data_IF_727018892867
#
_entry.id   IF_727018892867
#
_cell.length_a   1.000
_cell.length_b   1.000
_cell.length_c   1.000
_cell.angle_alpha   90.00
_cell.angle_beta   90.00
_cell.angle_gamma   90.00
#
_symmetry.space_group_name_H-M   'P 1'
#
loop_
_entity.id
_entity.type
_entity.pdbx_description
1 polymer ?
#
# COMPACT_ATOMS: atom_id res chain seq x y z
N UNK A 1 12.13 29.14 -21.52
CA UNK A 1 12.87 28.05 -21.06
C UNK A 1 11.66 26.57 -21.26
N UNK A 2 12.15 25.70 -21.76
CA UNK A 2 11.29 24.16 -21.73
C UNK A 2 11.37 23.50 -20.31
N UNK A 3 10.49 23.42 -19.59
CA UNK A 3 10.79 22.63 -18.47
C UNK A 3 11.92 21.72 -18.00
N UNK A 4 12.04 20.89 -19.15
CA UNK A 4 13.25 19.74 -18.36
C UNK A 4 14.84 20.67 -18.73
N UNK A 5 15.01 21.54 -19.52
CA UNK A 5 16.37 22.23 -19.84
C UNK A 5 15.91 23.00 -18.78
N UNK A 6 15.03 23.40 -18.59
CA UNK A 6 15.73 24.57 -16.70
C UNK A 6 15.80 23.69 -15.60
N UNK A 7 15.41 22.54 -15.52
CA UNK A 7 15.49 21.45 -14.25
C UNK A 7 17.39 20.84 -14.68
N UNK A 8 17.81 20.36 -15.80
CA UNK A 8 18.82 20.06 -16.36
C UNK A 8 19.76 20.94 -16.00
N UNK A 9 19.79 22.21 -16.19
CA UNK A 9 20.64 23.37 -16.30
C UNK A 9 20.77 23.27 -14.70
N UNK A 10 19.98 23.42 -13.72
CA UNK A 10 19.86 23.63 -12.39
C UNK A 10 20.77 22.48 -12.10
N UNK A 11 20.28 21.36 -12.19
CA UNK A 11 20.93 19.49 -12.04
C UNK A 11 22.96 19.74 -12.51
N UNK A 12 23.21 20.29 -13.66
CA UNK A 12 24.20 20.13 -14.48
C UNK A 12 25.34 20.64 -13.22
N UNK A 13 24.55 22.05 -12.21
CA UNK A 13 25.89 22.99 -11.49
C UNK A 13 26.14 21.71 -10.12
N UNK A 14 25.42 21.22 -10.07
CA UNK A 14 25.50 19.76 -8.77
C UNK A 14 26.91 18.60 -9.63
N UNK A 15 26.47 18.37 -10.41
CA UNK A 15 27.46 17.41 -11.32
C UNK A 15 29.04 17.97 -10.77
N UNK A 16 29.66 19.04 -11.29
CA UNK A 16 30.90 19.86 -11.17
C UNK A 16 31.05 19.34 -9.92
N UNK A 17 30.85 18.80 -8.93
CA UNK A 17 31.05 18.92 -7.59
C UNK A 17 31.91 17.56 -7.11
N UNK A 18 32.73 17.57 -7.25
CA UNK A 18 33.77 16.05 -7.27
C UNK A 18 34.11 15.28 -6.15
N UNK A 19 32.40 14.87 -5.97
CA UNK A 19 32.73 13.59 -4.52
C UNK A 19 32.08 12.96 -4.75
N UNK A 20 32.35 11.79 -4.75
CA UNK A 20 31.39 10.34 -4.54
C UNK A 20 30.04 10.01 -3.62
N UNK A 21 29.84 11.25 -3.04
CA UNK A 21 28.46 11.28 -2.39
C UNK A 21 27.57 11.06 -3.07
N UNK A 22 25.96 10.49 -2.54
CA UNK A 22 24.70 10.80 -2.81
C UNK A 22 24.42 12.52 -2.73
N UNK A 23 24.15 12.78 -4.05
CA UNK A 23 23.86 14.30 -4.03
C UNK A 23 21.62 13.90 -4.35
N UNK A 24 21.57 14.77 -3.41
CA UNK A 24 19.67 15.06 -3.48
C UNK A 24 19.49 16.36 -3.49
N UNK A 25 19.15 16.84 -4.84
CA UNK A 25 18.59 17.89 -5.15
C UNK A 25 17.09 18.31 -5.06
N UNK A 26 16.36 19.03 -4.37
CA UNK A 26 14.85 19.74 -4.40
C UNK A 26 14.74 20.77 -5.34
N UNK A 27 14.22 21.06 -5.84
CA UNK A 27 13.54 21.88 -7.31
C UNK A 27 11.98 22.20 -7.32
N UNK A 28 11.31 23.19 -6.32
CA UNK A 28 10.25 23.66 -6.67
C UNK A 28 9.97 23.72 -7.94
N UNK A 29 8.71 23.11 -8.36
CA UNK A 29 8.24 23.26 -9.88
C UNK A 29 6.63 23.35 -9.49
N UNK A 30 6.14 23.72 -10.93
CA UNK A 30 4.59 23.99 -11.02
C UNK A 30 4.22 23.27 -12.34
N UNK A 31 3.82 21.83 -11.61
CA UNK A 31 3.79 21.12 -12.15
C UNK A 31 3.18 19.75 -11.36
N UNK A 32 1.53 19.96 -11.17
CA UNK A 32 0.57 19.27 -10.09
C UNK A 32 1.02 17.26 -10.84
N UNK A 33 1.23 16.50 -9.65
CA UNK A 33 1.56 15.51 -10.05
C UNK A 33 0.06 14.54 -10.86
N UNK A 34 -0.87 15.06 -10.37
CA UNK A 34 -2.38 14.11 -11.59
C UNK A 34 -2.13 14.40 -12.49
N UNK A 35 -1.25 15.76 -13.13
CA UNK A 35 -0.57 16.19 -14.39
C UNK A 35 -0.12 15.49 -15.62
N UNK A 36 0.85 14.57 -14.64
CA UNK A 36 2.01 13.77 -15.20
C UNK A 36 1.32 12.25 -15.52
N UNK A 37 1.07 11.83 -16.26
CA UNK A 37 0.55 10.39 -16.90
C UNK A 37 1.80 9.46 -16.91
N UNK A 38 1.54 8.87 -15.64
CA UNK A 38 2.41 7.35 -15.05
C UNK A 38 2.85 6.25 -16.12
N UNK A 39 1.35 6.16 -16.76
CA UNK A 39 1.44 5.27 -18.11
C UNK A 39 2.68 5.92 -18.80
N UNK A 40 3.19 6.69 -19.00
CA UNK A 40 4.24 6.82 -19.61
C UNK A 40 5.91 5.69 -19.31
N UNK A 41 5.93 5.59 -17.97
CA UNK A 41 6.89 4.79 -17.68
C UNK A 41 7.10 3.23 -17.92
N UNK A 42 5.89 3.51 -18.51
CA UNK A 42 5.24 1.88 -18.55
C UNK A 42 6.01 1.06 -20.08
N UNK A 43 6.87 0.05 -20.33
CA UNK A 43 7.80 0.16 -20.83
C UNK A 43 9.02 0.10 -21.09
N UNK A 44 9.55 1.07 -20.04
CA UNK A 44 10.71 1.45 -19.83
C UNK A 44 11.72 0.97 -18.53
N UNK A 45 11.44 -0.26 -18.41
CA UNK A 45 12.26 -0.91 -17.39
C UNK A 45 12.61 -0.42 -16.01
N UNK A 46 11.87 0.86 -15.91
CA UNK A 46 11.76 1.26 -14.77
C UNK A 46 11.18 1.04 -13.70
N UNK A 47 11.82 0.84 -12.50
CA UNK A 47 10.39 0.76 -10.96
C UNK A 47 9.54 1.70 -10.69
N UNK A 48 8.56 1.68 -10.62
CA UNK A 48 7.59 3.33 -10.35
C UNK A 48 6.81 2.37 -9.17
N UNK A 49 6.77 3.80 -7.94
CA UNK A 49 6.07 3.66 -7.22
C UNK A 49 5.07 5.57 -6.99
N UNK A 50 3.89 4.85 -7.36
CA UNK A 50 2.96 6.05 -7.14
C UNK A 50 2.59 6.01 -5.61
N UNK A 51 2.19 6.51 -4.64
CA UNK A 51 1.89 6.86 -3.76
C UNK A 51 0.39 7.99 -3.22
N UNK A 52 -0.47 8.03 -2.82
CA UNK A 52 -1.16 9.03 -2.21
C UNK A 52 -2.04 8.13 -1.39
N UNK A 53 -2.22 9.47 -0.21
CA UNK A 53 -3.16 9.60 0.37
C UNK A 53 -4.02 10.65 0.57
N UNK A 54 -5.34 10.66 -0.13
CA UNK A 54 -6.16 11.74 -0.57
C UNK A 54 -6.68 12.75 0.26
N UNK A 55 -6.87 12.11 1.94
CA UNK A 55 -7.16 13.12 2.71
C UNK A 55 -5.90 13.67 3.49
N UNK A 56 -4.68 13.66 3.15
CA UNK A 56 -3.63 14.14 3.79
C UNK A 56 -3.08 15.33 2.71
N UNK A 57 -3.46 15.63 1.26
CA UNK A 57 -2.56 16.56 0.57
C UNK A 57 -1.64 15.97 0.19
N UNK A 58 -1.39 14.91 0.70
CA UNK A 58 0.43 14.57 0.29
C UNK A 58 0.56 12.91 -0.69
N UNK A 59 1.13 12.95 -1.52
CA UNK A 59 1.65 12.03 -3.06
C UNK A 59 2.87 12.49 -3.44
N UNK A 60 3.33 10.97 -3.85
CA UNK A 60 4.85 11.03 -4.47
C UNK A 60 4.54 10.53 -5.52
N UNK A 61 5.32 10.47 -7.09
CA UNK A 61 5.51 9.73 -7.76
C UNK A 61 7.43 8.83 -7.69
N UNK A 62 7.50 8.33 -7.19
CA UNK A 62 9.21 7.75 -7.23
C UNK A 62 9.12 6.88 -8.42
N UNK A 63 10.25 7.09 -9.07
CA UNK A 63 10.92 5.94 -10.64
C UNK A 63 12.33 6.20 -10.33
N UNK A 64 12.33 4.90 -11.04
CA UNK A 64 13.83 4.35 -11.01
C UNK A 64 14.10 3.87 -9.57
N UNK A 65 15.32 3.32 -9.42
CA UNK A 65 16.60 3.03 -8.20
C UNK A 65 17.70 2.59 -8.53
N UNK A 66 18.00 3.74 -7.33
CA UNK A 66 19.28 4.52 -7.49
C UNK A 66 20.20 3.11 -6.48
N UNK A 67 19.97 2.91 -5.33
CA UNK A 67 20.68 1.83 -4.72
C UNK A 67 19.59 0.87 -3.68
N UNK A 68 20.00 -0.65 -3.60
CA UNK A 68 18.97 -1.18 -2.64
C UNK A 68 20.07 -0.83 -1.00
N UNK A 69 19.37 -0.34 -0.82
CA UNK A 69 19.60 -0.29 0.36
C UNK A 69 20.32 -0.99 1.81
N UNK A 70 20.15 -2.43 1.41
CA UNK A 70 20.64 -3.74 2.03
C UNK A 70 22.23 -3.97 1.72
N UNK A 71 22.98 -3.10 0.73
CA UNK A 71 24.43 -3.49 0.16
C UNK A 71 25.31 -2.37 0.62
N UNK A 72 25.17 -1.31 1.20
CA UNK A 72 25.71 -0.23 1.29
C UNK A 72 25.47 0.26 2.49
N UNK A 73 26.42 0.20 3.95
CA UNK A 73 25.77 1.52 5.01
C UNK A 73 26.47 2.90 4.24
N UNK A 74 25.41 3.59 3.75
CA UNK A 74 25.17 5.05 3.16
C UNK A 74 24.74 6.19 4.67
N UNK A 75 26.21 6.79 4.57
CA UNK A 75 26.24 7.36 5.70
C UNK A 75 25.20 8.74 5.22
N UNK A 76 24.28 9.25 6.00
CA UNK A 76 23.59 10.30 6.08
C UNK A 76 24.08 12.00 5.95
N UNK A 77 25.15 11.31 6.71
CA UNK A 77 25.66 12.43 6.92
C UNK A 77 26.87 13.22 5.50
N UNK A 78 27.02 12.49 4.85
CA UNK A 78 27.97 12.87 3.28
C UNK A 78 26.45 12.84 2.48
N UNK A 79 25.46 13.70 2.50
CA UNK A 79 24.41 13.81 1.53
C UNK A 79 24.66 15.45 1.30
N UNK A 80 25.31 15.43 0.02
CA UNK A 80 25.22 16.99 -0.81
C UNK A 80 23.54 17.17 -0.97
N UNK A 81 23.09 18.02 -0.34
CA UNK A 81 21.45 18.80 -1.09
C UNK A 81 21.33 20.03 0.05
N UNK A 82 20.62 20.94 -1.07
CA UNK A 82 19.96 21.67 -0.27
C UNK A 82 18.65 21.78 0.52
N UNK A 83 19.03 21.40 1.49
CA UNK A 83 17.96 21.24 2.57
C UNK A 83 17.56 22.48 3.20
N UNK A 84 18.11 22.94 3.39
CA UNK A 84 18.37 23.84 4.52
C UNK A 84 16.62 25.19 4.40
N UNK A 85 16.35 25.31 3.04
CA UNK A 85 14.97 25.35 2.46
C UNK A 85 13.67 24.87 3.11
N UNK A 86 13.99 23.46 2.75
CA UNK A 86 13.27 22.27 2.73
C UNK A 86 13.26 21.68 4.09
N UNK A 87 13.18 21.67 5.00
CA UNK A 87 13.71 21.20 6.14
C UNK A 87 12.10 20.23 6.32
N UNK A 88 11.34 20.72 6.44
CA UNK A 88 9.93 20.09 6.17
C UNK A 88 9.25 19.05 5.36
N UNK A 89 10.43 18.92 4.67
CA UNK A 89 9.66 18.16 3.37
C UNK A 89 10.53 16.33 4.06
N UNK A 90 9.84 15.23 3.79
CA UNK A 90 10.65 14.09 4.10
C UNK A 90 11.56 13.36 3.11
N UNK A 91 12.41 14.04 3.36
CA UNK A 91 13.93 13.80 1.68
C UNK A 91 15.07 13.46 3.04
N UNK A 92 15.68 12.49 2.09
CA UNK A 92 15.29 11.74 0.54
C UNK A 92 14.48 10.29 1.08
N UNK A 93 13.65 10.57 0.24
CA UNK A 93 12.79 9.25 0.90
C UNK A 93 13.35 7.60 0.30
N UNK A 94 12.98 6.53 1.70
CA UNK A 94 13.56 5.66 0.89
C UNK A 94 12.32 4.72 1.01
N UNK A 95 12.35 4.06 -0.06
CA UNK A 95 11.00 3.63 -0.74
C UNK A 95 11.22 1.87 -0.21
N UNK A 96 10.34 1.36 0.62
CA UNK A 96 10.72 -0.15 1.13
C UNK A 96 9.11 -0.91 0.46
N UNK A 97 9.29 -2.23 0.05
CA UNK A 97 8.36 -3.10 0.19
C UNK A 97 8.35 -4.43 0.76
N UNK A 98 7.84 -5.33 0.64
CA UNK A 98 7.68 -6.28 1.74
C UNK A 98 6.84 -7.59 1.16
N UNK A 99 7.00 -8.46 0.45
CA UNK A 99 6.06 -9.58 0.14
C UNK A 99 5.45 -10.31 2.00
N UNK A 100 4.59 -10.53 1.77
CA UNK A 100 4.25 -11.43 2.90
C UNK A 100 4.65 -12.61 2.91
N UNK A 101 4.80 -13.15 4.21
CA UNK A 101 6.34 -13.98 4.43
C UNK A 101 5.98 -15.64 4.48
N UNK A 102 5.50 -15.45 3.52
CA UNK A 102 5.01 -17.23 2.73
C UNK A 102 5.07 -17.15 0.99
N UNK A 103 6.69 -17.92 0.82
CA UNK A 103 6.95 -18.08 -0.36
C UNK A 103 6.81 -19.33 -0.64
N UNK A 104 5.58 -19.37 -2.13
CA UNK A 104 5.24 -20.49 -2.47
C UNK A 104 5.37 -20.44 -4.26
N UNK A 105 6.90 -19.72 -4.93
CA UNK A 105 7.79 -19.56 -5.93
C UNK A 105 6.32 -19.51 -6.84
N UNK A 106 5.64 -18.56 -6.55
CA UNK A 106 4.40 -18.17 -7.44
C UNK A 106 5.19 -17.16 -8.72
N UNK A 107 4.77 -17.64 -9.93
CA UNK A 107 5.43 -16.95 -11.39
C UNK A 107 4.58 -15.59 -11.24
N UNK A 108 3.49 -15.14 -10.72
CA UNK A 108 2.77 -13.83 -10.79
C UNK A 108 3.63 -12.71 -9.72
N UNK A 109 4.28 -13.15 -9.31
CA UNK A 109 5.04 -12.66 -8.40
C UNK A 109 6.63 -12.20 -8.67
N UNK A 110 6.91 -12.85 -9.59
CA UNK A 110 8.36 -12.56 -10.15
C UNK A 110 9.14 -11.74 -10.14
N UNK A 111 8.54 -10.63 -10.70
CA UNK A 111 8.94 -9.03 -10.92
C UNK A 111 9.13 -8.21 -10.19
N UNK A 112 8.39 -8.39 -8.82
CA UNK A 112 8.34 -8.30 -7.56
C UNK A 112 9.51 -8.53 -6.78
N UNK A 113 9.71 -7.89 -5.66
CA UNK A 113 11.03 -8.42 -4.50
C UNK A 113 11.02 -7.43 -3.41
N UNK A 114 11.42 -8.14 -1.82
CA UNK A 114 11.74 -7.24 -0.76
C UNK A 114 12.54 -6.29 -1.48
N UNK A 115 12.56 -4.64 -1.13
CA UNK A 115 13.28 -3.49 -1.33
C UNK A 115 12.98 -2.75 -0.61
N UNK A 116 14.41 -2.00 -0.28
CA UNK A 116 14.51 -1.14 -0.18
C UNK A 116 15.49 -0.25 -0.75
N UNK A 117 14.81 0.82 -1.59
CA UNK A 117 15.93 1.94 -2.31
C UNK A 117 15.34 2.67 -2.33
N UNK A 118 16.26 3.89 -2.95
CA UNK A 118 16.20 5.60 -2.82
C UNK A 118 15.87 5.93 -4.97
N UNK A 119 14.47 6.45 -4.99
CA UNK A 119 14.36 7.00 -6.50
C UNK A 119 15.12 8.02 -7.10
N UNK A 120 16.03 7.67 -8.25
CA UNK A 120 16.65 8.34 -8.96
C UNK A 120 16.01 9.83 -8.99
N UNK A 121 14.19 9.71 -9.10
CA UNK A 121 13.57 11.05 -9.06
C UNK A 121 12.15 10.75 -8.38
N UNK A 122 11.68 11.73 -7.78
CA UNK A 122 10.56 12.09 -7.15
C UNK A 122 10.11 13.17 -7.47
N UNK A 123 8.49 13.51 -7.81
CA UNK A 123 8.09 14.13 -8.01
C UNK A 123 6.91 14.10 -6.77
N UNK A 124 7.29 15.23 -5.87
CA UNK A 124 6.41 15.18 -4.47
C UNK A 124 5.43 16.12 -4.45
N UNK A 125 4.08 16.22 -4.23
CA UNK A 125 3.59 17.36 -3.94
C UNK A 125 2.98 16.83 -2.35
N UNK A 126 3.18 18.22 -1.87
CA UNK A 126 2.44 18.56 -0.31
C UNK A 126 1.82 19.52 -0.22
N UNK A 127 0.37 19.15 -0.13
CA UNK A 127 -0.50 20.05 -0.06
C UNK A 127 -0.28 21.43 -1.22
N UNK A 128 -0.51 22.21 -1.56
CA UNK A 128 -0.37 22.82 -2.61
C UNK A 128 0.99 23.25 -4.16
N UNK A 129 1.73 22.70 -3.14
CA UNK A 129 3.52 22.72 -3.60
C UNK A 129 3.92 21.44 -4.15
N UNK A 130 4.70 21.45 -5.52
CA UNK A 130 5.46 20.19 -6.10
C UNK A 130 6.96 20.46 -5.80
N UNK A 131 7.43 19.74 -5.56
CA UNK A 131 8.66 19.31 -5.63
C UNK A 131 9.02 18.41 -6.94
N UNK A 132 10.11 18.55 -7.02
CA UNK A 132 11.64 17.62 -8.10
C UNK A 132 12.29 17.66 -7.01
N UNK A 133 12.57 15.88 -6.99
CA UNK A 133 14.00 15.49 -6.11
C UNK A 133 14.45 14.73 -6.74
N UNK A 134 15.76 14.94 -7.65
CA UNK A 134 16.86 14.26 -7.94
C UNK A 134 18.04 13.46 -7.28
N UNK A 135 18.15 12.55 -7.14
CA UNK A 135 18.73 11.69 -6.32
C UNK A 135 20.12 10.66 -7.28
N UNK A 136 21.41 11.29 -7.42
CA UNK A 136 22.14 10.48 -8.21
C UNK A 136 23.73 10.76 -7.76
N UNK A 137 24.42 9.69 -7.61
CA UNK A 137 25.92 9.81 -7.44
C UNK A 137 27.17 10.30 -8.62
N UNK A 138 26.87 9.46 -9.88
CA UNK A 138 27.64 9.92 -11.14
C UNK A 138 26.64 10.31 -11.96
N UNK A 139 27.36 10.50 -13.26
CA UNK A 139 26.52 11.01 -14.16
C UNK A 139 25.96 9.87 -15.36
N UNK A 140 25.78 8.46 -15.18
CA UNK A 140 24.51 8.00 -15.71
C UNK A 140 23.35 7.85 -15.03
N UNK A 141 23.40 8.51 -13.72
CA UNK A 141 22.36 8.54 -12.86
C UNK A 141 21.97 9.41 -13.16
N UNK A 142 22.42 10.91 -13.72
CA UNK A 142 22.41 12.11 -13.78
C UNK A 142 21.11 11.96 -15.14
N UNK A 143 22.20 10.83 -16.27
CA UNK A 143 21.45 10.94 -17.83
C UNK A 143 20.38 10.45 -17.78
N UNK A 144 20.21 9.25 -16.37
CA UNK A 144 18.76 8.38 -16.90
C UNK A 144 17.47 9.48 -16.10
N UNK A 145 17.97 10.38 -15.32
CA UNK A 145 17.29 11.37 -14.98
C UNK A 145 16.94 12.24 -15.68
N UNK A 146 17.54 13.19 -16.30
CA UNK A 146 17.33 13.55 -17.85
C UNK A 146 16.37 13.11 -19.08
N UNK A 147 16.47 12.01 -19.10
CA UNK A 147 15.77 11.06 -19.73
C UNK A 147 14.24 10.80 -19.07
N UNK A 148 13.99 10.95 -18.06
CA UNK A 148 12.76 10.59 -17.16
C UNK A 148 12.64 12.05 -17.20
N UNK A 149 12.94 12.71 -17.39
CA UNK A 149 12.80 14.66 -17.41
C UNK A 149 11.50 14.97 -18.57
N UNK A 150 11.70 14.09 -20.00
CA UNK A 150 11.40 14.72 -21.51
C UNK A 150 10.19 13.33 -20.72
N UNK A 151 9.93 12.48 -20.10
CA UNK A 151 8.69 11.54 -20.31
C UNK A 151 7.74 12.73 -19.47
N UNK A 152 8.07 13.09 -18.52
CA UNK A 152 7.46 14.07 -17.43
C UNK A 152 6.52 15.30 -18.31
N UNK A 153 7.69 15.65 -19.31
CA UNK A 153 6.99 17.06 -20.23
C UNK A 153 6.33 16.69 -21.26
N UNK A 154 6.46 15.67 -22.17
CA UNK A 154 5.63 15.64 -22.89
C UNK A 154 4.10 15.10 -23.18
N UNK A 155 3.60 15.34 -22.10
CA UNK A 155 2.15 15.42 -21.38
C UNK A 155 1.77 16.76 -21.26
N UNK A 156 2.61 17.77 -20.76
CA UNK A 156 2.39 19.14 -20.37
C UNK A 156 1.29 19.83 -21.62
N UNK A 157 1.70 19.60 -22.78
CA UNK A 157 1.10 20.40 -23.94
C UNK A 157 -0.06 19.76 -24.53
N UNK A 158 -0.49 18.47 -25.08
CA UNK A 158 -2.07 17.71 -24.83
C UNK A 158 -3.00 17.13 -23.40
N UNK A 159 -3.83 18.52 -23.57
CA UNK A 159 -5.26 18.23 -22.92
C UNK A 159 -5.81 16.79 -24.09
N UNK A 160 -5.15 15.48 -24.30
CA UNK A 160 -5.93 14.16 -24.29
C UNK A 160 -7.32 14.61 -23.91
N UNK A 161 -8.31 15.20 -24.29
CA UNK A 161 -9.77 14.54 -23.91
C UNK A 161 -9.63 12.70 -24.19
N UNK A 162 -9.05 12.70 -23.43
CA UNK A 162 -9.31 11.19 -22.86
C UNK A 162 -10.96 10.46 -23.05
N UNK A 163 -11.30 10.79 -24.13
CA UNK A 163 -12.31 9.67 -24.12
C UNK A 163 -11.81 8.24 -23.06
N UNK A 164 -11.95 8.20 -22.43
CA UNK A 164 -12.42 6.99 -21.34
C UNK A 164 -12.98 5.91 -22.18
N UNK A 165 -12.11 5.06 -22.58
CA UNK A 165 -12.28 4.15 -22.94
C UNK A 165 -12.10 3.04 -21.57
N UNK A 166 -13.42 2.56 -20.71
CA UNK A 166 -13.37 2.15 -19.21
C UNK A 166 -12.80 0.76 -19.39
N UNK A 167 -11.86 0.30 -18.64
CA UNK A 167 -11.45 -0.91 -18.91
C UNK A 167 -12.51 -2.36 -18.95
N UNK A 168 -12.78 -2.63 -19.71
CA UNK A 168 -13.56 -3.99 -19.82
C UNK A 168 -12.98 -5.57 -19.60
N UNK A 169 -13.84 -6.41 -18.20
CA UNK A 169 -12.95 -7.34 -18.09
C UNK A 169 -13.77 -8.52 -19.30
N UNK A 170 -13.36 -9.21 -19.44
CA UNK A 170 -13.98 -10.19 -20.02
C UNK A 170 -14.91 -11.12 -19.11
N UNK A 171 -16.39 -11.83 -19.25
CA UNK A 171 -17.17 -12.23 -18.47
C UNK A 171 -16.51 -13.66 -17.79
N UNK A 172 -15.78 -13.29 -16.81
CA UNK A 172 -15.01 -14.23 -16.25
C UNK A 172 -16.28 -15.13 -14.88
N UNK A 173 -16.83 -16.22 -15.00
CA UNK A 173 -17.71 -16.81 -14.15
C UNK A 173 -17.06 -16.68 -12.73
N UNK A 174 -17.32 -15.71 -12.03
CA UNK A 174 -16.65 -15.37 -10.29
C UNK A 174 -17.58 -16.58 -9.52
N UNK A 175 -18.19 -17.26 -10.21
CA UNK A 175 -18.86 -17.84 -9.09
C UNK A 175 -19.09 -19.71 -9.07
N UNK A 176 -18.06 -20.17 -9.61
CA UNK A 176 -18.12 -21.65 -9.46
C UNK A 176 -18.74 -22.60 -7.95
N UNK A 177 -19.32 -23.22 -8.14
CA UNK A 177 -19.87 -23.81 -6.83
C UNK A 177 -18.12 -24.84 -6.19
N UNK A 178 -17.66 -24.80 -6.97
CA UNK A 178 -16.36 -25.68 -6.77
C UNK A 178 -15.20 -24.48 -5.93
N UNK A 179 -15.51 -23.18 -6.28
CA UNK A 179 -14.63 -22.43 -5.40
C UNK A 179 -15.61 -21.96 -3.78
N UNK A 180 -16.59 -21.99 -3.98
CA UNK A 180 -16.99 -22.28 -2.73
C UNK A 180 -16.65 -23.52 -1.59
N UNK A 181 -17.08 -24.63 -2.39
CA UNK A 181 -16.20 -25.79 -1.57
C UNK A 181 -15.25 -25.69 -0.82
N UNK A 182 -14.21 -25.36 -1.96
CA UNK A 182 -12.41 -25.23 -1.86
C UNK A 182 -12.37 -24.17 -0.65
N UNK A 183 -13.50 -22.97 -0.76
CA UNK A 183 -13.49 -22.14 0.55
C UNK A 183 -13.72 -22.69 1.93
N UNK A 184 -15.17 -23.67 1.90
CA UNK A 184 -15.63 -23.78 3.14
C UNK A 184 -14.97 -25.34 3.65
N UNK A 185 -13.92 -26.08 2.76
CA UNK A 185 -13.59 -26.63 3.56
C UNK A 185 -11.57 -26.58 3.96
N UNK A 186 -11.41 -25.20 3.72
CA UNK A 186 -10.65 -24.11 4.19
C UNK A 186 -10.88 -23.43 5.47
N UNK A 187 -11.99 -23.27 5.60
CA UNK A 187 -12.59 -22.69 6.49
C UNK A 187 -12.41 -23.78 7.96
N UNK A 188 -13.23 -24.85 7.52
CA UNK A 188 -13.43 -25.78 8.34
C UNK A 188 -11.71 -26.32 9.21
N UNK A 189 -11.10 -26.27 8.27
CA UNK A 189 -9.58 -26.38 8.38
C UNK A 189 -8.68 -25.46 9.39
N UNK A 190 -9.20 -24.15 8.90
CA UNK A 190 -9.13 -23.34 9.86
C UNK A 190 -9.93 -23.29 11.44
N UNK A 191 -11.27 -23.51 11.42
CA UNK A 191 -11.65 -23.77 12.71
C UNK A 191 -11.06 -25.31 13.52
N UNK A 192 -10.87 -26.06 13.12
CA UNK A 192 -10.26 -26.99 13.60
C UNK A 192 -9.12 -26.61 14.68
N UNK A 193 -8.14 -26.07 13.99
CA UNK A 193 -6.99 -25.38 14.67
C UNK A 193 -7.43 -24.37 15.96
N UNK A 194 -8.19 -23.67 15.64
CA UNK A 194 -9.20 -22.79 16.52
C UNK A 194 -9.74 -23.15 17.54
N UNK A 195 -10.33 -24.48 17.63
CA UNK A 195 -11.09 -25.34 18.60
C UNK A 195 -10.03 -25.83 19.52
N UNK A 196 -8.90 -26.18 18.66
CA UNK A 196 -8.21 -26.56 19.77
C UNK A 196 -6.95 -25.52 20.74
N UNK A 197 -7.42 -24.59 20.43
CA UNK A 197 -6.56 -23.13 20.92
C UNK A 197 -5.29 -23.22 20.51
N UNK A 198 -4.80 -23.30 19.18
CA UNK A 198 -3.40 -23.76 18.93
C UNK A 198 -3.19 -22.41 17.70
N UNK A 199 -4.55 -21.71 17.59
CA UNK A 199 -4.55 -20.14 17.15
C UNK A 199 -5.91 -19.80 17.57
N UNK A 200 -5.54 -18.18 17.93
CA UNK A 200 -7.03 -17.25 17.81
C UNK A 200 -7.60 -17.05 16.97
N UNK A 201 -6.81 -16.73 16.01
CA UNK A 201 -7.52 -15.84 14.63
C UNK A 201 -6.45 -16.39 13.58
N UNK A 202 -6.27 -16.72 12.15
CA UNK A 202 -6.10 -17.17 11.09
C UNK A 202 -6.70 -16.13 9.89
N UNK A 203 -5.98 -15.54 9.15
CA UNK A 203 -6.56 -14.79 7.74
C UNK A 203 -6.72 -15.85 6.74
N UNK A 204 -7.92 -16.31 6.33
CA UNK A 204 -7.72 -17.03 5.28
C UNK A 204 -7.70 -16.09 3.71
N UNK A 205 -7.47 -15.93 2.70
CA UNK A 205 -7.02 -15.48 1.62
C UNK A 205 -7.71 -16.11 0.28
N UNK A 206 -8.23 -15.33 -0.52
CA UNK A 206 -8.15 -15.80 -2.38
C UNK A 206 -7.91 -14.94 -2.87
N UNK A 207 -7.86 -15.28 -4.02
CA UNK A 207 -8.27 -14.38 -5.50
C UNK A 207 -8.99 -14.60 -6.43
N UNK A 208 -9.46 -13.92 -7.27
CA UNK A 208 -10.01 -14.39 -8.23
C UNK A 208 -9.18 -13.29 -9.58
N UNK A 209 -9.43 -14.30 -10.48
CA UNK A 209 -8.64 -14.18 -12.02
C UNK A 209 -8.96 -13.78 -13.29
N UNK A 210 -9.47 -12.32 -13.81
CA UNK A 210 -10.22 -12.30 -15.11
C UNK A 210 -9.22 -11.57 -16.07
N UNK A 211 -9.95 -11.86 -17.34
CA UNK A 211 -8.83 -11.54 -18.23
C UNK A 211 -9.17 -10.27 -18.36
N UNK A 212 -8.18 -8.74 -18.96
CA UNK A 212 -8.49 -7.40 -19.42
C UNK A 212 -8.43 -7.48 -20.90
N UNK A 213 -9.16 -6.49 -21.54
CA UNK A 213 -9.70 -6.17 -23.22
C UNK A 213 -8.26 -5.17 -23.34
N UNK A 214 -8.46 -3.93 -22.08
CA UNK A 214 -7.71 -2.84 -22.12
C UNK A 214 -7.98 -1.94 -20.92
N UNK A 215 -7.22 -1.55 -20.51
CA UNK A 215 -7.15 -0.35 -19.21
C UNK A 215 -6.49 0.53 -19.39
N UNK A 216 -6.95 1.64 -18.49
CA UNK A 216 -6.15 3.10 -18.68
C UNK A 216 -5.23 3.57 -16.91
N UNK A 217 -4.31 2.97 -17.24
CA UNK A 217 -3.82 3.11 -15.58
C UNK A 217 -3.90 4.44 -14.17
N UNK A 218 -4.21 5.66 -15.42
CA UNK A 218 -4.22 7.04 -14.90
C UNK A 218 -5.89 7.01 -14.87
N UNK A 219 -6.75 6.22 -15.59
CA UNK A 219 -7.98 6.09 -14.51
C UNK A 219 -7.98 5.70 -13.55
N UNK A 220 -7.22 4.39 -13.33
CA UNK A 220 -7.86 3.54 -12.30
C UNK A 220 -6.89 4.93 -11.14
N UNK A 221 -6.02 4.86 -11.53
CA UNK A 221 -5.67 5.54 -10.28
C UNK A 221 -6.48 6.86 -9.58
N UNK A 222 -7.03 7.70 -10.93
CA UNK A 222 -7.92 8.93 -10.46
C UNK A 222 -8.83 8.10 -9.70
N UNK A 223 -9.30 6.91 -10.31
CA UNK A 223 -11.13 6.58 -10.01
C UNK A 223 -10.93 5.58 -8.28
N UNK A 224 -9.35 5.40 -7.76
CA UNK A 224 -9.18 4.79 -6.82
C UNK A 224 -9.20 6.35 -5.67
N UNK A 225 -8.27 7.33 -6.21
CA UNK A 225 -8.12 8.36 -5.14
C UNK A 225 -10.28 9.22 -5.20
N UNK A 226 -10.58 9.86 -6.07
CA UNK A 226 -11.87 10.26 -6.15
C UNK A 226 -12.52 9.21 -4.74
N UNK A 227 -13.25 7.97 -4.95
CA UNK A 227 -13.39 7.07 -3.83
C UNK A 227 -13.11 6.33 -3.18
N UNK A 228 -12.01 5.88 -2.75
CA UNK A 228 -11.10 5.93 -1.44
C UNK A 228 -10.09 7.17 -0.71
N UNK A 229 -10.74 7.93 -0.73
CA UNK A 229 -10.24 9.79 0.06
C UNK A 229 -9.44 9.11 1.69
N UNK A 230 -10.05 8.54 2.24
CA UNK A 230 -9.23 8.00 3.69
C UNK A 230 -8.40 6.72 3.20
N UNK A 231 -7.98 6.05 2.36
CA UNK A 231 -6.99 5.05 2.16
C UNK A 231 -5.92 5.75 1.07
N UNK A 232 -5.03 4.46 1.41
CA UNK A 232 -3.62 4.54 1.19
C UNK A 232 -3.65 4.48 -0.73
N UNK A 233 -3.71 5.04 -1.49
CA UNK A 233 -3.35 5.01 -3.01
C UNK A 233 -1.89 4.61 -3.65
N UNK A 234 -1.92 3.31 -3.66
CA UNK A 234 -0.38 3.16 -4.21
C UNK A 234 -0.93 2.05 -5.76
N UNK A 235 -0.08 1.90 -6.72
CA UNK A 235 0.98 1.70 -7.19
C UNK A 235 2.09 1.55 -7.66
N UNK A 236 2.52 0.06 -7.79
CA UNK A 236 3.81 -0.07 -7.97
C UNK A 236 4.19 -1.35 -9.07
N UNK A 237 4.73 -0.48 -10.20
CA UNK A 237 5.09 -0.90 -11.49
C UNK A 237 6.54 -1.49 -11.24
N UNK A 238 6.24 -2.98 -12.14
CA UNK A 238 7.92 -3.11 -12.16
C UNK A 238 7.69 -4.11 -13.31
N UNK A 239 8.67 -3.74 -14.43
CA UNK A 239 8.26 -4.74 -15.85
C UNK A 239 7.16 -4.91 -16.15
N UNK A 240 6.40 -5.76 -16.64
CA UNK A 240 4.80 -6.09 -17.18
C UNK A 240 3.87 -6.35 -16.00
N UNK A 241 4.66 -5.79 -14.81
CA UNK A 241 3.54 -6.31 -13.59
C UNK A 241 3.13 -4.90 -12.99
N UNK A 242 1.96 -4.86 -12.81
CA UNK A 242 1.43 -3.41 -12.11
C UNK A 242 0.41 -4.03 -10.79
N UNK A 243 1.20 -3.57 -9.64
CA UNK A 243 0.02 -3.81 -8.58
C UNK A 243 0.01 -2.89 -7.74
N UNK A 244 -1.84 -2.65 -7.70
CA UNK A 244 -2.47 -1.43 -7.27
C UNK A 244 -3.23 -1.64 -6.19
N UNK A 245 -3.69 -0.67 -5.59
CA UNK A 245 -4.85 -0.88 -4.27
C UNK A 245 -5.05 0.62 -3.88
N UNK A 246 -6.48 0.54 -2.90
CA UNK A 246 -6.89 1.54 -2.03
C UNK A 246 -6.93 0.88 -0.84
N UNK A 247 -5.76 0.90 0.03
CA UNK A 247 -5.62 0.00 1.54
C UNK A 247 -6.05 1.31 2.51
N UNK A 248 -7.37 0.91 3.42
CA UNK A 248 -7.15 1.12 4.48
C UNK A 248 -6.75 1.08 5.92
N UNK A 249 -6.00 0.54 5.57
CA UNK A 249 -5.00 -0.29 6.84
C UNK A 249 -3.37 0.58 6.62
N UNK A 250 -3.13 1.35 7.49
CA UNK A 250 -2.12 1.89 8.27
C UNK A 250 -1.55 0.68 8.77
N UNK A 251 -0.04 0.84 8.36
CA UNK A 251 1.21 0.00 9.34
C UNK A 251 1.36 0.30 10.46
N UNK A 252 1.72 1.68 10.36
CA UNK A 252 2.29 2.69 11.05
C UNK A 252 2.85 3.95 10.04
N UNK A 253 2.27 5.16 10.98
CA UNK A 253 3.23 6.14 10.45
C UNK A 253 4.23 7.02 11.76
N UNK A 254 5.27 7.28 11.67
CA UNK A 254 5.99 8.15 12.31
C UNK A 254 6.61 9.08 11.92
N UNK A 255 6.44 10.68 12.99
CA UNK A 255 6.93 11.72 12.50
C UNK A 255 7.60 12.16 14.03
N UNK A 256 8.36 12.72 13.83
CA UNK A 256 8.84 13.47 15.92
C UNK A 256 9.30 12.12 16.90
N UNK A 257 9.12 10.74 16.29
CA UNK A 257 9.20 10.15 17.47
C UNK A 257 7.98 9.43 18.17
N UNK A 258 7.09 10.36 17.30
CA UNK A 258 5.06 9.93 17.61
C UNK A 258 4.54 8.91 16.46
N UNK A 259 4.81 7.48 16.69
CA UNK A 259 4.30 6.19 16.30
C UNK A 259 2.62 6.37 16.01
N UNK A 260 2.25 6.46 15.25
CA UNK A 260 0.45 6.44 14.71
C UNK A 260 0.27 4.97 14.12
N UNK A 261 -0.32 4.21 14.61
CA UNK A 261 -0.74 3.33 14.40
C UNK A 261 -2.81 2.65 14.41
N UNK A 262 -3.04 1.87 14.24
CA UNK A 262 -4.41 1.60 14.16
C UNK A 262 -4.90 0.13 14.34
N UNK A 263 -6.11 -0.32 15.25
CA UNK A 263 -6.54 -1.60 14.90
C UNK A 263 -7.39 -1.73 13.90
N UNK A 264 -7.73 -2.24 13.36
CA UNK A 264 -8.85 -2.04 12.17
C UNK A 264 -9.40 -3.51 11.95
N UNK A 265 -10.28 -4.18 12.54
CA UNK A 265 -10.80 -5.22 12.27
C UNK A 265 -12.26 -5.45 12.48
N UNK A 266 -12.74 -6.64 12.15
CA UNK A 266 -14.74 -6.66 12.49
C UNK A 266 -14.66 -5.76 11.51
N UNK A 267 -16.16 -6.75 10.74
CA UNK A 267 -16.41 -5.88 9.47
C UNK A 267 -18.20 -5.90 9.18
N UNK A 268 -18.78 -4.44 8.96
CA UNK A 268 -20.09 -4.79 8.09
C UNK A 268 -20.11 -4.03 7.09
N UNK A 269 -21.24 -4.94 5.75
CA UNK A 269 -21.52 -3.91 5.06
C UNK A 269 -22.23 -2.34 5.35
N UNK A 270 -22.15 -1.17 4.22
CA UNK A 270 -22.77 -0.05 4.11
C UNK A 270 -24.25 -0.19 4.27
N UNK A 271 -25.62 0.33 5.08
CA UNK A 271 -26.52 0.87 4.81
C UNK A 271 -26.63 1.20 3.47
N UNK A 272 -27.82 0.98 2.90
CA UNK A 272 -28.69 1.89 1.44
C UNK A 272 -28.99 3.07 1.70
N UNK A 273 -29.30 3.51 3.11
CA UNK A 273 -29.84 4.89 3.31
C UNK A 273 -29.26 5.06 4.35
N UNK A 274 -29.09 6.40 5.74
CA UNK A 274 -28.32 7.04 7.06
C UNK A 274 -29.01 5.83 7.79
N UNK A 275 -30.20 5.75 8.19
CA UNK A 275 -30.93 4.82 9.07
C UNK A 275 -30.40 3.29 9.02
N UNK A 276 -30.35 2.77 8.02
CA UNK A 276 -30.06 1.76 8.25
C UNK A 276 -28.07 1.43 8.13
N UNK A 277 -27.62 2.51 7.72
CA UNK A 277 -26.07 2.73 8.11
C UNK A 277 -25.91 2.67 9.51
N UNK A 278 -26.28 3.37 10.00
CA UNK A 278 -26.35 3.77 11.63
C UNK A 278 -26.46 2.66 11.99
N UNK A 279 -27.99 1.67 12.09
CA UNK A 279 -28.32 0.74 12.42
C UNK A 279 -27.15 -0.26 12.34
N UNK A 280 -26.81 -0.54 11.41
CA UNK A 280 -25.55 -1.71 11.27
C UNK A 280 -24.17 -1.70 11.79
N UNK A 281 -23.91 -0.24 11.80
CA UNK A 281 -22.71 0.52 12.99
C UNK A 281 -23.14 0.12 14.44
N UNK A 282 -24.89 -0.03 14.73
CA UNK A 282 -24.75 -0.22 16.65
C UNK A 282 -25.01 -1.49 16.94
N UNK A 283 -25.28 -2.39 15.53
CA UNK A 283 -25.00 -3.51 15.65
C UNK A 283 -23.34 -4.08 15.69
N UNK A 284 -22.59 -3.46 14.41
CA UNK A 284 -21.31 -3.79 14.50
C UNK A 284 -20.54 -3.64 16.34
N UNK A 285 -21.05 -3.06 17.04
CA UNK A 285 -20.49 -2.33 17.91
C UNK A 285 -20.82 -3.72 19.25
N UNK A 286 -21.86 -3.76 18.85
CA UNK A 286 -22.36 -5.12 19.73
C UNK A 286 -22.25 -6.66 19.21
N UNK A 287 -21.97 -6.97 18.19
CA UNK A 287 -21.10 -8.25 18.16
C UNK A 287 -20.43 -8.68 18.54
N UNK A 288 -20.56 -9.41 19.44
CA UNK A 288 -19.28 -10.26 20.27
C UNK A 288 -18.42 -11.38 19.12
N UNK A 289 -18.33 -11.54 18.13
CA UNK A 289 -17.82 -12.15 17.43
C UNK A 289 -16.92 -10.95 16.81
N UNK A 290 -16.87 -9.86 16.33
CA UNK A 290 -16.46 -8.64 15.66
C UNK A 290 -15.53 -8.02 16.67
N UNK A 291 -16.31 -7.84 18.02
CA UNK A 291 -15.52 -7.38 18.90
C UNK A 291 -14.25 -8.04 19.21
N UNK A 292 -14.45 -9.83 19.30
CA UNK A 292 -12.95 -10.73 20.04
C UNK A 292 -11.86 -10.57 18.87
N UNK A 293 -13.00 -10.39 17.22
CA UNK A 293 -11.52 -10.71 16.24
C UNK A 293 -10.94 -8.90 16.67
N UNK A 294 -11.76 -7.62 16.43
CA UNK A 294 -11.18 -6.71 16.80
C UNK A 294 -10.10 -6.55 18.32
N UNK A 295 -10.45 -7.08 19.55
CA UNK A 295 -9.24 -7.09 20.37
C UNK A 295 -8.04 -8.02 20.75
N UNK A 296 -8.13 -8.92 19.45
CA UNK A 296 -7.00 -9.93 18.93
C UNK A 296 -5.88 -9.04 18.26
N UNK A 297 -6.34 -7.78 17.15
CA UNK A 297 -5.60 -6.94 16.65
C UNK A 297 -4.68 -6.14 18.00
N UNK A 298 -5.97 -5.62 18.28
CA UNK A 298 -5.37 -4.33 19.72
C UNK A 298 -4.54 -4.74 20.47
N UNK A 299 -4.87 -6.11 21.23
CA UNK A 299 -3.78 -7.24 21.70
C UNK A 299 -2.49 -6.72 21.25
N UNK A 300 -2.57 -7.64 20.21
CA UNK A 300 -1.52 -7.78 18.72
C UNK A 300 -0.36 -6.36 19.13
N UNK A 301 -1.11 -5.73 19.08
CA UNK A 301 -0.36 -4.06 18.45
C UNK A 301 0.47 -3.75 19.93
N UNK A 302 -0.73 -3.91 20.93
CA UNK A 302 -0.02 -3.12 22.36
C UNK A 302 1.41 -4.20 22.73
N UNK A 303 1.01 -5.67 22.55
CA UNK A 303 1.95 -6.85 23.09
C UNK A 303 3.57 -6.60 21.98
N UNK A 304 3.50 -6.13 20.76
CA UNK A 304 4.44 -5.61 19.51
C UNK A 304 5.12 -4.53 19.90
N UNK A 305 4.67 -3.98 20.77
CA UNK A 305 5.28 -2.49 21.15
C UNK A 305 5.45 -2.75 22.33
N UNK A 306 5.34 -3.30 23.40
CA UNK A 306 5.83 -3.41 24.38
C UNK A 306 7.64 -3.35 24.68
N UNK A 307 8.22 -2.62 25.16
CA UNK A 307 9.53 -2.24 25.19
C UNK A 307 10.19 -1.69 23.82
N UNK A 308 9.30 -1.36 22.98
CA UNK A 308 9.80 -0.08 21.83
C UNK A 308 9.12 1.18 22.25
N UNK A 309 8.40 1.19 23.04
CA UNK A 309 7.71 2.47 23.70
C UNK A 309 7.73 3.10 25.16
N UNK A 310 8.06 4.44 25.15
CA UNK A 310 8.15 5.11 26.24
C UNK A 310 6.34 4.96 26.91
N UNK A 311 5.45 5.61 26.25
CA UNK A 311 3.94 5.52 26.33
C UNK A 311 3.29 5.20 25.47
N UNK A 312 1.95 4.63 25.86
CA UNK A 312 1.03 4.04 24.59
C UNK A 312 -0.11 4.83 25.25
N UNK A 313 -0.92 5.28 24.24
CA UNK A 313 -2.13 5.54 24.16
C UNK A 313 -3.29 5.39 23.37
N UNK A 314 -4.49 4.75 23.87
CA UNK A 314 -5.34 4.20 23.24
C UNK A 314 -6.54 3.69 23.82
N UNK A 315 -7.43 3.96 23.12
CA UNK A 315 -8.95 4.17 23.34
C UNK A 315 -9.51 2.76 23.60
N UNK A 316 -9.94 2.58 25.19
CA UNK A 316 -10.39 1.74 25.49
C UNK A 316 -11.67 0.86 24.70
N UNK A 317 -12.78 1.81 24.16
CA UNK A 317 -13.49 1.05 23.17
C UNK A 317 -13.75 1.73 22.13
N UNK A 318 -13.86 0.38 21.25
CA UNK A 318 -13.54 0.95 19.25
C UNK A 318 -14.63 1.96 18.90
N UNK A 319 -14.25 2.38 17.78
CA UNK A 319 -15.18 3.36 17.24
C UNK A 319 -15.97 2.42 15.58
N UNK A 320 -16.31 3.09 14.94
CA UNK A 320 -16.85 2.97 13.47
C UNK A 320 -16.08 3.88 12.52
N UNK A 321 -15.20 2.96 11.71
CA UNK A 321 -14.49 3.67 10.44
C UNK A 321 -15.32 3.39 9.55
N UNK A 322 -15.97 4.27 8.51
CA UNK A 322 -16.85 3.95 7.70
C UNK A 322 -15.61 4.16 6.21
N UNK A 323 -15.45 3.10 5.76
CA UNK A 323 -15.12 3.18 4.55
C UNK A 323 -16.56 3.29 3.25
N UNK A 324 -16.75 3.52 1.84
CA UNK A 324 -17.45 3.61 0.63
C UNK A 324 -17.90 2.44 0.92
N UNK A 325 -17.46 1.16 1.06
CA UNK A 325 -18.48 -0.25 0.73
C UNK A 325 -18.47 -1.13 2.02
N UNK A 326 -17.71 -0.28 2.59
CA UNK A 326 -17.96 -1.27 3.99
C UNK A 326 -17.59 -0.47 5.28
N UNK A 327 -18.02 -1.10 6.48
CA UNK A 327 -17.95 -0.21 7.75
C UNK A 327 -16.37 -1.37 8.85
N UNK A 328 -16.28 -0.82 9.65
CA UNK A 328 -15.09 -1.57 10.22
C UNK A 328 -15.28 -0.57 11.97
N UNK A 329 -14.53 -1.82 13.15
CA UNK A 329 -14.42 -1.36 14.46
C UNK A 329 -13.11 -0.69 14.13
N UNK A 330 -12.45 0.60 14.80
CA UNK A 330 -11.46 1.03 14.32
C UNK A 330 -10.89 1.23 15.48
N UNK A 331 -9.76 1.42 16.21
CA UNK A 331 -9.07 1.93 17.58
C UNK A 331 -7.84 2.73 16.96
N UNK A 332 -7.81 3.95 16.83
CA UNK A 332 -6.34 4.52 17.13
C UNK A 332 -5.56 4.41 18.09
N UNK A 333 -4.15 3.86 17.95
CA UNK A 333 -2.97 3.92 18.67
C UNK A 333 -2.01 4.72 18.24
N UNK A 334 -1.44 5.78 19.72
CA UNK A 334 -0.26 6.90 19.51
C UNK A 334 0.45 6.05 20.72
N UNK A 335 1.56 6.18 19.84
CA UNK A 335 2.96 5.31 21.08
C UNK A 335 4.30 6.73 20.73
N UNK A 336 4.95 6.86 22.30
CA UNK A 336 5.83 7.56 21.53
C UNK A 336 7.17 6.23 21.93
N UNK A 337 7.95 6.58 20.69
CA UNK A 337 9.29 5.24 20.54
C UNK A 337 10.39 5.93 21.50
N UNK A 338 10.98 4.51 21.73
CA UNK A 338 12.47 5.05 22.32
C UNK A 338 13.60 5.23 21.38
N UNK A 339 14.38 6.17 21.95
CA UNK A 339 15.16 6.49 21.03
C UNK A 339 16.72 5.63 20.55
N UNK A 340 16.58 4.63 20.97
CA UNK A 340 17.10 3.27 20.34
C UNK A 340 16.46 2.55 19.31
N UNK A 341 15.26 2.91 19.21
CA UNK A 341 14.79 2.04 18.27
C UNK A 341 14.92 2.09 16.65
N UNK A 342 15.12 1.72 15.77
CA UNK A 342 14.89 1.87 14.23
C UNK A 342 13.62 1.64 13.61
N UNK A 343 13.80 2.07 12.35
CA UNK A 343 12.17 1.94 12.13
C UNK A 343 12.24 0.56 11.16
N UNK A 344 13.22 -0.27 10.94
CA UNK A 344 13.22 -1.33 10.45
C UNK A 344 13.09 -2.62 11.98
N UNK A 345 13.49 -2.50 13.35
CA UNK A 345 12.67 -3.02 14.25
C UNK A 345 11.02 -2.98 14.21
N UNK A 346 11.01 -1.87 14.03
CA UNK A 346 9.01 -1.42 13.92
C UNK A 346 8.52 -2.25 13.34
N UNK A 347 9.27 -2.59 11.97
CA UNK A 347 8.32 -2.95 10.78
C UNK A 347 8.44 -4.25 11.23
N UNK A 348 9.62 -5.23 11.34
CA UNK A 348 9.76 -6.58 11.90
C UNK A 348 8.75 -7.06 12.97
N UNK A 349 8.35 -6.11 13.98
CA UNK A 349 8.22 -6.06 14.68
C UNK A 349 6.40 -6.10 14.70
N UNK A 350 6.13 -5.41 13.73
CA UNK A 350 4.53 -5.03 13.71
C UNK A 350 4.00 -5.58 12.57
N UNK A 351 4.68 -6.31 11.37
CA UNK A 351 4.15 -6.88 10.30
C UNK A 351 5.06 -8.17 10.40
N UNK A 352 3.87 -8.94 10.00
CA UNK A 352 2.72 -8.87 9.14
C UNK A 352 1.85 -8.60 10.65
N UNK A 353 0.55 -7.73 10.58
CA UNK A 353 -0.18 -7.39 11.07
C UNK A 353 -0.88 -9.08 11.69
N UNK A 354 -1.94 -8.41 12.59
CA UNK A 354 -3.01 -9.81 13.49
C UNK A 354 -4.16 -9.92 12.73
N UNK A 355 -4.31 -8.60 11.82
CA UNK A 355 -5.87 -8.46 10.73
C UNK A 355 -5.32 -9.01 9.67
N UNK A 356 -4.21 -9.27 9.24
CA UNK A 356 -3.81 -9.68 7.83
C UNK A 356 -3.32 -11.36 8.10
N UNK A 357 -2.55 -11.93 9.04
CA UNK A 357 -2.02 -12.79 9.48
C UNK A 357 -2.88 -13.81 10.30
N UNK A 358 -2.79 -12.93 11.76
CA UNK A 358 -3.85 -13.26 12.63
C UNK A 358 -2.78 -13.51 14.03
N UNK A 359 -3.10 -14.72 15.22
CA UNK A 359 -2.68 -14.37 16.41
C UNK A 359 -2.70 -15.71 16.95
N UNK A 360 -1.94 -16.60 17.86
CA UNK A 360 -0.57 -16.19 17.78
C UNK A 360 0.26 -16.07 16.20
N UNK A 361 1.00 -14.80 15.96
CA UNK A 361 1.63 -15.03 14.44
C UNK A 361 2.25 -16.18 13.98
N UNK A 362 3.43 -16.66 14.49
CA UNK A 362 3.78 -17.96 14.45
C UNK A 362 2.78 -19.28 13.58
N UNK A 363 2.02 -19.11 14.78
CA UNK A 363 0.64 -20.74 14.43
C UNK A 363 -0.13 -20.06 13.29
N UNK A 364 -0.49 -18.96 13.16
CA UNK A 364 -1.44 -18.39 12.36
C UNK A 364 -0.64 -18.65 10.68
N UNK A 365 0.98 -18.22 10.82
CA UNK A 365 2.00 -18.40 9.47
C UNK A 365 1.67 -19.67 9.21
N UNK A 366 1.97 -20.68 10.28
CA UNK A 366 1.98 -22.19 9.65
C UNK A 366 0.57 -22.77 9.27
N UNK A 367 -0.52 -22.54 9.62
CA UNK A 367 -1.80 -22.73 9.04
C UNK A 367 -2.23 -22.05 7.69
N UNK A 368 -1.72 -20.65 7.90
CA UNK A 368 -1.88 -20.16 6.30
C UNK A 368 -0.99 -20.78 5.05
N UNK A 369 0.57 -21.34 5.51
CA UNK A 369 1.16 -22.03 4.79
C UNK A 369 0.89 -23.83 3.94
N UNK A 370 -0.12 -23.85 5.20
CA UNK A 370 -0.39 -25.65 5.16
C UNK A 370 -1.41 -25.33 3.75
N UNK A 371 -2.88 -24.24 4.21
CA UNK A 371 -3.91 -24.20 3.48
C UNK A 371 -3.89 -23.62 1.89
N UNK A 372 -3.49 -22.64 1.85
CA UNK A 372 -3.29 -21.66 0.90
C UNK A 372 -2.49 -22.46 0.15
N UNK A 373 -2.86 -22.32 -1.10
CA UNK A 373 -2.34 -23.31 -2.27
C UNK A 373 -1.14 -22.29 -2.83
N UNK A 374 -1.30 -21.14 -2.96
CA UNK A 374 -1.07 -19.88 -3.43
C UNK A 374 0.14 -18.86 -2.82
N UNK A 375 0.61 -18.09 -3.59
CA UNK A 375 1.68 -17.06 -3.43
C UNK A 375 1.39 -15.61 -2.56
N UNK A 376 1.03 -15.19 -1.45
CA UNK A 376 -0.05 -13.88 -1.22
C UNK A 376 1.30 -12.43 -2.27
N UNK A 377 1.98 -12.96 -2.37
CA UNK A 377 3.34 -11.81 -2.91
C UNK A 377 3.04 -10.96 -2.11
N UNK A 378 2.93 -9.29 -3.08
CA UNK A 378 2.92 -7.96 -2.00
C UNK A 378 1.47 -8.34 -1.66
N UNK A 379 0.20 -8.79 -1.91
CA UNK A 379 -0.88 -8.69 -0.83
C UNK A 379 -0.75 -9.33 0.31
N UNK A 380 -1.46 -8.63 0.97
CA UNK A 380 -1.26 -8.13 2.35
C UNK A 380 0.48 -8.50 2.60
N UNK A 381 1.37 -7.48 2.22
CA UNK A 381 2.54 -6.68 2.20
C UNK A 381 2.43 -5.73 2.58
N UNK A 382 3.67 -5.33 2.61
CA UNK A 382 3.95 -3.78 3.12
C UNK A 382 4.39 -3.25 2.06
N UNK A 383 4.04 -2.07 1.88
CA UNK A 383 4.74 -1.11 1.29
C UNK A 383 4.14 0.74 1.78
N UNK A 384 5.24 1.06 1.67
CA UNK A 384 5.38 2.91 2.40
C UNK A 384 6.99 3.00 2.23
N UNK A 385 7.50 3.98 2.76
CA UNK A 385 8.61 4.95 2.53
C UNK A 385 8.95 5.37 4.21
N UNK A 386 10.05 5.61 4.11
CA UNK A 386 10.71 6.33 5.77
C UNK A 386 11.75 6.92 5.09
N UNK A 387 12.35 8.15 6.23
CA UNK A 387 13.75 8.82 5.96
C UNK A 387 14.77 8.57 6.85
N UNK A 388 15.79 9.55 6.66
CA UNK A 388 16.87 9.44 7.56
C UNK A 388 16.61 10.34 8.86
N UNK A 389 15.85 11.35 9.18
CA UNK A 389 14.87 11.51 10.24
C UNK A 389 14.30 11.22 11.10
N UNK A 390 14.05 9.88 10.86
CA UNK A 390 13.10 8.86 11.22
C UNK A 390 11.19 9.61 11.36
N UNK A 391 11.15 9.43 10.40
CA UNK A 391 9.58 9.69 9.70
C UNK A 391 9.55 8.66 8.78
N UNK A 392 8.86 8.02 8.95
CA UNK A 392 7.97 7.12 7.68
C UNK A 392 6.02 6.80 7.49
N UNK A 393 6.12 6.26 6.59
CA UNK A 393 4.40 5.85 6.27
C UNK A 393 4.27 4.78 5.75
N UNK A 394 3.56 3.74 6.44
CA UNK A 394 3.71 2.31 6.01
C UNK A 394 2.53 2.13 6.13
N UNK A 395 1.85 1.26 4.83
CA UNK A 395 0.78 0.41 4.87
C UNK A 395 0.33 -1.08 4.66
N UNK A 396 -0.53 -1.57 4.56
CA UNK A 396 -0.53 -3.19 4.54
C UNK A 396 -1.30 -3.36 2.86
N UNK A 397 -0.50 -3.92 2.05
CA UNK A 397 -1.29 -3.34 0.78
C UNK A 397 -2.10 -4.55 0.77
N UNK A 398 -3.65 -4.33 1.33
CA UNK A 398 -4.92 -4.96 0.96
C UNK A 398 -6.07 -3.98 0.20
N UNK A 399 -6.93 -4.78 -0.36
CA UNK A 399 -7.70 -3.75 -1.44
C UNK A 399 -7.34 -3.38 -2.63
N UNK A 400 -6.34 -4.86 -3.20
CA UNK A 400 -5.50 -4.40 -4.32
C UNK A 400 -5.33 -5.21 -5.43
N UNK A 401 -4.87 -5.39 -6.58
CA UNK A 401 -4.92 -6.37 -7.60
C UNK A 401 -3.83 -5.99 -8.46
N UNK A 402 -3.29 -7.24 -8.94
CA UNK A 402 -2.19 -7.69 -9.77
C UNK A 402 -2.24 -7.30 -11.25
N UNK A 403 -1.86 -6.59 -11.64
CA UNK A 403 -1.96 -6.93 -13.56
C UNK A 403 -1.19 -7.68 -14.13
N UNK A 404 -0.94 -8.46 -14.39
CA UNK A 404 0.21 -8.85 -15.20
C UNK A 404 -0.42 -9.33 -16.65
N UNK A 405 0.14 -9.23 -17.99
CA UNK A 405 -0.03 -9.26 -19.50
C UNK A 405 -1.53 -8.94 -19.07
N UNK A 406 -2.19 -9.60 -19.53
CA UNK A 406 -3.71 -9.40 -19.86
C UNK A 406 -4.67 -9.91 -18.88
N UNK A 407 -3.74 -10.45 -17.57
CA UNK A 407 -5.23 -10.92 -16.66
C UNK A 407 -4.76 -10.13 -15.56
N UNK A 408 -5.67 -9.64 -15.03
CA UNK A 408 -6.30 -8.94 -13.56
C UNK A 408 -6.29 -10.14 -11.99
N UNK A 409 -5.65 -10.22 -11.29
CA UNK A 409 -5.57 -11.15 -10.12
C UNK A 409 -6.02 -9.96 -9.26
N UNK A 410 -7.46 -9.63 -8.57
CA UNK A 410 -8.30 -9.57 -7.15
C UNK A 410 -8.28 -9.97 -6.17
N UNK A 411 -7.58 -9.72 -5.09
CA UNK A 411 -7.76 -10.38 -3.67
C UNK A 411 -8.11 -9.77 -2.75
N UNK A 412 -8.56 -10.69 -2.00
CA UNK A 412 -9.56 -10.25 -0.38
C UNK A 412 -8.98 -11.76 0.32
N UNK A 413 -9.03 -11.34 1.50
CA UNK A 413 -9.15 -11.75 2.93
C UNK A 413 -10.28 -11.82 3.58
N UNK A 414 -10.29 -12.46 4.93
CA UNK A 414 -11.14 -12.38 6.03
C UNK A 414 -10.59 -13.03 7.31
N UNK A 415 -11.15 -12.52 8.36
CA UNK A 415 -10.23 -13.28 9.48
C UNK A 415 -10.88 -14.58 9.75
N UNK A 416 -10.50 -15.61 10.22
CA UNK A 416 -11.34 -16.90 10.71
C UNK A 416 -11.21 -17.01 12.50
N UNK A 417 -12.32 -16.96 12.64
CA UNK A 417 -12.42 -16.99 14.56
C UNK A 417 -13.12 -18.00 14.92
N UNK A 418 -12.95 -18.01 16.29
CA UNK A 418 -14.14 -19.42 16.89
C UNK A 418 -15.98 -18.56 16.78
N UNK A 419 -16.60 -19.57 15.98
CA UNK A 419 -17.81 -18.96 15.73
C UNK A 419 -17.80 -18.10 14.14
N UNK A 420 -17.22 -18.08 13.34
CA UNK A 420 -17.15 -17.86 12.26
C UNK A 420 -17.44 -19.10 10.95
N UNK A 421 -18.56 -18.57 9.75
CA UNK A 421 -19.31 -19.22 9.33
C UNK A 421 -18.83 -19.16 7.86
N UNK A 422 -18.82 -20.11 6.73
CA UNK A 422 -18.21 -20.12 5.67
C UNK A 422 -19.22 -19.00 4.66
N UNK A 423 -19.90 -19.62 4.68
CA UNK A 423 -21.15 -18.32 4.00
C UNK A 423 -20.97 -16.91 3.87
N UNK A 424 -20.83 -16.62 5.29
CA UNK A 424 -20.22 -15.25 5.49
C UNK A 424 -19.33 -14.53 5.67
N UNK A 425 -18.25 -15.48 5.54
CA UNK A 425 -16.94 -14.77 5.20
C UNK A 425 -16.71 -14.68 3.30
N UNK A 426 -17.09 -15.75 3.14
CA UNK A 426 -17.34 -15.86 1.71
C UNK A 426 -17.63 -14.90 1.39
N UNK A 427 -19.20 -14.05 1.68
CA UNK A 427 -19.65 -12.90 0.75
C UNK A 427 -18.40 -11.32 1.82
N UNK A 428 -18.21 -11.33 3.00
CA UNK A 428 -17.80 -10.44 3.16
C UNK A 428 -16.03 -10.73 1.87
N UNK A 429 -15.53 -11.34 1.98
CA UNK A 429 -14.39 -11.01 0.86
C UNK A 429 -14.77 -10.80 -0.70
N UNK A 430 -16.45 -10.92 -0.94
CA UNK A 430 -16.68 -9.89 -2.31
C UNK A 430 -16.78 -8.90 -2.07
N UNK A 431 -17.28 -8.58 -0.75
CA UNK A 431 -17.61 -7.01 -0.65
C UNK A 431 -15.60 -6.38 -0.87
N UNK A 432 -15.14 -7.30 -0.24
CA UNK A 432 -13.63 -6.55 -0.30
C UNK A 432 -12.77 -6.34 -1.75
N UNK A 433 -13.36 -7.45 -2.27
CA UNK A 433 -12.88 -7.49 -4.13
C UNK A 433 -13.80 -6.11 -4.82
N UNK A 434 -14.79 -6.19 -4.31
CA UNK A 434 -15.53 -4.92 -5.35
C UNK A 434 -14.77 -3.12 -5.19
N UNK A 435 -13.44 -3.14 -4.45
CA UNK A 435 -12.92 -1.62 -5.27
C UNK A 435 -12.32 -1.80 -5.95
N UNK A 436 -11.61 -3.17 -6.26
CA UNK A 436 -10.84 -3.32 -7.77
C UNK A 436 -11.50 -3.82 -8.75
N UNK A 437 -12.43 -5.17 -8.63
CA UNK A 437 -13.41 -5.48 -9.52
C UNK A 437 -14.16 -4.44 -10.15
N UNK A 438 -14.79 -3.59 -9.90
CA UNK A 438 -15.40 -2.60 -9.92
C UNK A 438 -14.95 -1.43 -10.68
N UNK A 439 -13.48 -1.21 -10.60
CA UNK A 439 -12.84 -0.34 -11.85
C UNK A 439 -12.82 -0.92 -13.31
N UNK A 440 -13.52 -2.26 -13.18
CA UNK A 440 -12.86 -2.85 -14.63
C UNK A 440 -14.57 -3.39 -15.38
N UNK A 441 -15.75 -3.12 -13.91
CA UNK A 441 -16.95 -3.60 -14.74
C UNK A 441 -17.67 -2.63 -15.24
N UNK A 442 -18.41 -2.61 -16.11
CA UNK A 442 -19.22 -1.73 -16.86
C UNK A 442 -20.76 -1.37 -15.74
N UNK A 443 -20.80 -1.65 -14.75
CA UNK A 443 -22.02 -1.27 -14.11
C UNK A 443 -22.39 -0.09 -14.69
N UNK A 444 -23.67 -0.43 -15.22
CA UNK A 444 -24.57 1.02 -15.84
C UNK A 444 -24.75 1.61 -15.14
N UNK A 445 -24.37 3.35 -14.45
CA UNK A 445 -24.79 3.76 -13.79
C UNK A 445 -26.17 4.31 -14.20
N UNK A 446 -27.08 3.75 -14.05
CA UNK A 446 -28.59 4.13 -13.58
C UNK A 446 -28.70 5.12 -12.13
#
# INVERSE_FOLDING_TARGET
>A
MNFPKKIERILTEYLKINQWDLKSIVIPINLPIKKICISNFRNKDEKVLYWEKPSSEYSFLAISSLILASSNKYDPSNILHNWGEFSDLPIPLIIKTKKFPINKNSKIWNDFNDVDYIPNLVILQSHAKTYLIANFFNISDYEKIVAMLDLISENGNETKNLFLEKAELEKADVTNEEDFIDWENNINEYLKHIRNENVKKAVLSKFVCNQIKSFDLDIVITSLSKKYKDCYIFVLFEKDSIFFGASPEKLFSLKDKLLETEALAGSIARGSNKTLDDKLASELLKDNKNLAEHKNVVDYITENLEGFVDTIEIDIMPRIKKLNNIQHLWTPIKAHIKDSVSIDELVNQLYPTSAICGYPKKAALKIISETEKYDRGLYSGLIGWYNQIDEADFCVAIRSGLIKNISLYAFAGCGIVRGSDAESEYQETKLKLKPILSLFNHENSN
#
